data_IF_542463065507
#
_entry.id   IF_542463065507
#
_cell.length_a   1.000
_cell.length_b   1.000
_cell.length_c   1.000
_cell.angle_alpha   90.00
_cell.angle_beta   90.00
_cell.angle_gamma   90.00
#
_symmetry.space_group_name_H-M   'P 1'
#
loop_
_entity.id
_entity.type
_entity.pdbx_description
1 polymer ?
#
# COMPACT_ATOMS: atom_id res chain seq x y z
N UNK A 1 6.24 18.46 34.92
CA UNK A 1 6.88 18.33 33.99
C UNK A 1 6.06 17.38 32.77
N UNK A 2 5.82 18.13 31.82
CA UNK A 2 5.26 17.98 30.63
C UNK A 2 5.23 16.79 30.53
N UNK A 3 4.78 15.37 30.35
CA UNK A 3 4.62 14.18 30.21
C UNK A 3 4.98 14.33 28.32
N UNK A 4 6.37 13.86 27.52
CA UNK A 4 6.69 13.85 26.66
C UNK A 4 5.29 12.97 25.68
N UNK A 5 5.15 13.39 24.45
CA UNK A 5 4.09 12.89 23.17
C UNK A 5 4.04 13.05 22.21
N UNK A 6 4.01 12.20 21.23
CA UNK A 6 3.92 12.50 19.83
C UNK A 6 2.05 12.47 19.24
N UNK A 7 2.11 13.80 18.68
CA UNK A 7 0.34 13.33 18.08
C UNK A 7 0.60 12.74 16.29
N UNK A 8 0.15 11.62 16.36
CA UNK A 8 0.00 10.78 15.07
C UNK A 8 -1.80 11.20 14.03
N UNK A 9 -2.17 11.40 13.10
CA UNK A 9 -2.91 11.60 12.53
C UNK A 9 -2.75 10.25 11.32
N UNK A 10 -3.42 9.13 11.64
CA UNK A 10 -2.89 8.11 11.03
C UNK A 10 -5.16 7.58 10.48
N UNK A 11 -4.14 7.16 8.82
CA UNK A 11 -5.00 6.90 7.87
C UNK A 11 -4.56 5.30 8.10
N UNK A 12 -3.85 4.98 8.68
CA UNK A 12 -3.78 3.19 8.24
C UNK A 12 -4.59 2.42 9.00
N UNK A 13 -5.55 1.53 8.55
CA UNK A 13 -7.04 1.20 9.07
C UNK A 13 -6.82 -0.48 9.76
N UNK A 14 -4.96 -0.48 10.23
CA UNK A 14 -5.05 -1.80 10.83
C UNK A 14 -4.82 -1.40 12.36
N UNK A 15 -5.73 -1.85 12.85
CA UNK A 15 -5.93 -2.01 14.46
C UNK A 15 -5.29 -2.43 15.60
N UNK A 16 -3.67 -3.70 14.61
CA UNK A 16 -3.04 -4.54 15.20
C UNK A 16 -1.69 -3.61 15.68
N UNK A 17 -1.64 -2.17 14.49
CA UNK A 17 -0.29 -0.81 14.67
C UNK A 17 -0.57 -0.27 16.19
N UNK A 18 -1.63 -0.38 17.19
CA UNK A 18 -1.56 -0.19 17.97
C UNK A 18 -0.75 -0.70 19.40
N UNK A 19 -0.54 -1.81 18.96
CA UNK A 19 0.40 -2.75 19.47
C UNK A 19 1.89 -1.97 19.51
N UNK A 20 2.27 -2.16 18.43
CA UNK A 20 3.84 -1.14 18.07
C UNK A 20 3.41 -0.21 18.60
N UNK A 21 2.52 0.80 18.66
CA UNK A 21 3.11 2.01 19.26
C UNK A 21 3.18 1.92 20.73
N UNK A 22 2.44 1.19 21.27
CA UNK A 22 2.65 0.98 22.79
C UNK A 22 3.97 0.52 23.02
N UNK A 23 4.48 -0.23 21.87
CA UNK A 23 6.15 -0.72 22.10
C UNK A 23 6.93 0.43 22.12
N UNK A 24 6.94 1.25 21.17
CA UNK A 24 7.63 2.70 21.52
C UNK A 24 7.40 3.59 22.48
N UNK A 25 6.48 3.69 23.18
CA UNK A 25 5.74 4.38 24.52
C UNK A 25 6.58 3.68 25.86
N UNK A 26 6.63 2.24 25.31
CA UNK A 26 7.34 1.48 26.69
C UNK A 26 8.75 1.40 26.79
N UNK A 27 9.37 1.94 25.44
CA UNK A 27 10.71 2.01 25.28
C UNK A 27 11.39 3.10 25.50
N UNK A 28 10.90 4.22 24.89
CA UNK A 28 11.30 5.88 25.32
C UNK A 28 10.40 6.74 25.86
N UNK A 29 9.59 6.44 26.97
CA UNK A 29 8.87 7.09 27.69
C UNK A 29 7.40 8.13 27.18
N UNK A 30 7.68 8.15 25.78
CA UNK A 30 6.95 8.67 25.05
C UNK A 30 5.63 8.23 24.56
N UNK A 31 4.33 9.60 24.61
CA UNK A 31 3.21 9.00 24.87
C UNK A 31 3.12 9.08 23.13
N UNK A 32 2.06 7.56 22.74
CA UNK A 32 1.96 8.06 21.57
C UNK A 32 0.43 8.79 21.09
N UNK A 33 -0.20 10.00 20.40
CA UNK A 33 -1.84 9.86 20.80
C UNK A 33 -2.41 9.83 19.09
N UNK A 34 -2.86 8.88 19.18
CA UNK A 34 -3.18 8.66 17.46
C UNK A 34 -4.67 9.13 17.31
N UNK A 35 -4.76 9.79 16.39
CA UNK A 35 -6.08 10.52 15.98
C UNK A 35 -6.23 9.95 14.70
N UNK A 36 -7.33 8.74 15.10
CA UNK A 36 -7.29 7.53 13.40
C UNK A 36 -9.01 8.64 12.65
N UNK A 37 -8.65 8.52 11.40
CA UNK A 37 -9.64 9.09 10.71
C UNK A 37 -9.07 8.51 8.81
N UNK A 38 -10.31 8.60 8.40
CA UNK A 38 -10.15 8.82 6.97
C UNK A 38 -9.61 9.82 5.85
N UNK A 39 -8.21 9.28 5.08
CA UNK A 39 -7.04 10.11 4.78
C UNK A 39 -7.56 11.54 4.49
N UNK A 40 -8.65 11.99 3.31
CA UNK A 40 -9.30 13.16 3.10
C UNK A 40 -9.70 14.26 4.56
N UNK A 41 -10.63 13.24 5.49
CA UNK A 41 -11.21 14.24 6.93
C UNK A 41 -9.38 14.28 7.48
N UNK A 42 -8.66 13.54 7.40
CA UNK A 42 -7.43 13.93 8.26
C UNK A 42 -6.58 15.61 8.12
N UNK A 43 -6.58 14.79 6.14
CA UNK A 43 -5.73 16.04 5.54
C UNK A 43 -6.80 17.54 5.85
N UNK A 44 -8.16 17.63 5.94
CA UNK A 44 -8.92 18.64 5.44
C UNK A 44 -8.75 19.48 6.91
N UNK A 45 -8.69 18.48 7.79
CA UNK A 45 -8.32 18.87 9.47
C UNK A 45 -7.58 19.48 9.56
N UNK A 46 -6.33 18.90 8.54
CA UNK A 46 -5.04 19.40 9.25
C UNK A 46 -4.60 21.02 8.56
N UNK A 47 -5.34 20.97 7.09
CA UNK A 47 -5.67 22.09 6.60
C UNK A 47 -6.58 23.01 7.22
N UNK A 48 -7.56 22.87 8.04
CA UNK A 48 -8.38 24.10 8.10
C UNK A 48 -7.55 24.40 9.71
N UNK A 49 -7.11 23.98 10.74
CA UNK A 49 -6.62 24.13 12.01
C UNK A 49 -4.81 24.69 11.72
N UNK A 50 -4.07 24.08 10.53
CA UNK A 50 -3.37 25.22 9.82
C UNK A 50 -2.46 25.73 11.32
N UNK A 51 -1.54 26.43 11.82
CA UNK A 51 -0.34 27.08 12.49
C UNK A 51 -1.01 26.26 14.15
N UNK A 52 -2.59 26.06 14.19
CA UNK A 52 -2.61 25.44 15.50
C UNK A 52 -2.87 24.13 15.41
N UNK A 53 -2.59 23.23 14.71
CA UNK A 53 -2.65 22.05 14.56
C UNK A 53 -1.73 21.35 15.56
N UNK A 54 -2.60 20.32 15.93
CA UNK A 54 -1.42 19.51 17.08
C UNK A 54 -0.82 18.09 16.27
N UNK A 55 -1.00 17.96 15.18
CA UNK A 55 -0.64 17.29 14.40
C UNK A 55 1.10 16.98 13.80
N UNK A 56 1.92 16.04 14.38
CA UNK A 56 3.12 15.59 14.32
C UNK A 56 3.27 15.15 13.37
N UNK A 57 2.84 13.91 13.17
CA UNK A 57 3.10 12.35 11.81
C UNK A 57 1.72 12.85 10.94
N UNK A 58 1.77 12.43 9.98
CA UNK A 58 0.80 11.94 9.42
C UNK A 58 0.73 10.70 8.44
N UNK A 59 0.19 9.54 8.47
CA UNK A 59 0.44 8.35 8.41
C UNK A 59 -0.46 7.73 7.69
N UNK A 60 -0.33 7.46 5.93
CA UNK A 60 -1.25 7.16 5.19
C UNK A 60 -0.56 5.56 4.94
N UNK A 61 -2.04 5.13 4.17
CA UNK A 61 -1.35 3.67 3.10
C UNK A 61 -0.99 3.98 1.43
N UNK A 62 -0.97 5.18 1.65
CA UNK A 62 -0.38 5.47 0.18
C UNK A 62 0.40 7.05 0.35
N UNK A 63 1.31 6.50 -0.15
CA UNK A 63 2.57 7.90 -0.67
C UNK A 63 2.23 8.83 -1.39
N UNK A 64 1.66 8.48 -2.61
CA UNK A 64 0.87 9.19 -3.22
C UNK A 64 0.23 10.62 -2.48
N UNK A 65 -0.54 9.71 -1.60
CA UNK A 65 -1.00 11.34 -0.37
C UNK A 65 -0.30 11.96 0.37
N UNK A 66 0.92 11.25 0.82
CA UNK A 66 2.30 12.09 0.88
C UNK A 66 2.79 13.10 0.19
N UNK A 67 3.24 12.96 -0.93
CA UNK A 67 3.45 13.60 -1.85
C UNK A 67 2.45 14.87 -2.49
N UNK A 68 1.28 14.55 -2.32
CA UNK A 68 0.44 15.51 -2.55
C UNK A 68 0.34 16.86 -1.11
N UNK A 69 0.36 16.20 -0.07
CA UNK A 69 0.41 16.84 1.18
C UNK A 69 1.54 17.71 1.30
N UNK A 70 2.88 16.62 0.75
CA UNK A 70 3.74 18.00 0.45
C UNK A 70 3.63 19.15 -0.35
N UNK A 71 3.41 18.69 -1.59
CA UNK A 71 2.93 20.00 -2.72
C UNK A 71 1.82 20.94 -2.51
N UNK A 72 0.93 20.73 -0.99
CA UNK A 72 -0.01 21.50 -0.56
C UNK A 72 0.73 22.36 0.34
N UNK A 73 2.09 22.31 0.57
CA UNK A 73 2.70 22.88 2.12
C UNK A 73 2.66 22.13 3.32
N UNK A 74 2.04 21.67 3.51
CA UNK A 74 1.15 21.19 4.76
C UNK A 74 3.01 20.14 5.40
N UNK A 75 3.67 20.04 4.69
CA UNK A 75 4.86 18.91 5.39
C UNK A 75 6.10 19.98 5.73
N UNK A 76 7.00 19.12 6.44
CA UNK A 76 8.31 20.08 6.85
C UNK A 76 9.43 19.18 6.69
N UNK A 77 11.00 19.54 6.24
CA UNK A 77 11.65 18.63 6.06
C UNK A 77 12.32 18.24 7.69
N UNK A 78 13.21 16.92 7.70
CA UNK A 78 13.70 16.32 8.98
C UNK A 78 14.22 15.12 9.33
N UNK A 79 13.52 14.52 8.42
CA UNK A 79 13.46 13.15 7.97
C UNK A 79 14.72 12.83 7.63
N UNK A 80 15.97 12.74 8.15
CA UNK A 80 17.24 12.95 7.37
C UNK A 80 18.15 12.45 7.77
N UNK A 81 18.20 11.67 9.14
CA UNK A 81 18.48 10.85 10.10
C UNK A 81 19.37 9.78 9.10
N UNK A 82 20.98 9.15 9.64
CA UNK A 82 21.17 8.33 9.78
C UNK A 82 20.34 6.97 9.35
N UNK A 83 19.67 6.93 10.69
CA UNK A 83 19.05 5.93 10.77
C UNK A 83 18.00 5.67 9.37
N UNK A 84 17.35 6.89 8.69
CA UNK A 84 16.33 6.64 8.04
C UNK A 84 17.14 6.50 6.85
N UNK A 85 17.89 7.47 6.39
CA UNK A 85 19.35 6.93 4.77
C UNK A 85 19.46 5.71 4.82
N UNK A 86 19.81 5.33 6.04
CA UNK A 86 20.43 3.61 5.68
C UNK A 86 18.86 2.51 5.66
N UNK A 87 17.69 2.99 6.51
CA UNK A 87 16.58 2.17 6.31
C UNK A 87 16.21 2.24 4.87
N UNK A 88 15.49 2.79 4.49
CA UNK A 88 14.77 3.06 3.10
C UNK A 88 15.67 3.68 2.11
N UNK A 89 15.50 2.86 0.75
CA UNK A 89 15.72 3.56 -0.19
C UNK A 89 15.52 4.77 -0.90
N UNK A 90 16.34 5.48 -1.74
CA UNK A 90 15.98 7.30 -1.68
C UNK A 90 15.00 7.27 -2.58
N UNK A 91 14.26 6.37 -3.55
CA UNK A 91 12.96 6.30 -4.37
C UNK A 91 12.06 6.40 -3.21
N UNK A 92 12.40 6.02 -2.06
CA UNK A 92 10.96 5.49 -1.61
C UNK A 92 10.79 6.24 -0.18
N UNK A 93 11.37 7.84 -0.31
CA UNK A 93 11.74 8.85 0.41
C UNK A 93 12.20 10.15 0.36
N UNK A 94 11.87 11.47 0.83
CA UNK A 94 12.46 12.55 1.14
C UNK A 94 12.49 13.11 2.80
N UNK A 95 12.75 14.11 2.30
CA UNK A 95 13.62 14.60 3.71
C UNK A 95 11.71 15.12 4.54
N UNK A 96 10.58 14.99 3.92
CA UNK A 96 9.25 15.47 4.49
C UNK A 96 8.21 14.22 4.66
N UNK A 97 8.71 13.20 3.94
CA UNK A 97 8.29 12.07 3.94
C UNK A 97 8.88 10.61 4.36
N UNK A 98 8.33 9.41 4.31
CA UNK A 98 9.39 8.19 4.29
C UNK A 98 8.23 7.28 4.42
N UNK A 99 9.05 6.62 3.00
CA UNK A 99 7.75 4.52 3.16
C UNK A 99 8.40 4.12 4.58
N UNK A 100 7.12 3.14 5.06
CA UNK A 100 7.52 2.72 6.41
C UNK A 100 6.43 1.23 6.11
N UNK A 101 6.11 0.89 4.90
CA UNK A 101 6.10 -0.67 4.66
C UNK A 101 5.75 -0.84 3.07
N UNK A 102 5.81 -1.78 2.36
CA UNK A 102 5.26 -2.12 0.95
C UNK A 102 4.66 -2.96 0.23
N UNK A 103 4.00 -2.43 -0.58
CA UNK A 103 3.03 -3.84 -1.02
C UNK A 103 2.66 -3.50 -3.26
N UNK A 104 2.78 -4.41 -3.46
CA UNK A 104 2.21 -4.24 -4.87
C UNK A 104 0.97 -4.08 -5.68
N UNK A 105 0.70 -3.97 -6.21
CA UNK A 105 -0.83 -4.21 -6.95
C UNK A 105 -0.27 -5.12 -8.04
N UNK A 106 -1.00 -6.42 -8.05
CA UNK A 106 -0.45 -7.29 -8.93
C UNK A 106 -2.11 -8.11 -9.84
N UNK A 107 -1.89 -8.75 -10.30
CA UNK A 107 -3.27 -9.75 -10.87
C UNK A 107 -2.74 -10.93 -10.54
N UNK A 108 -3.89 -11.19 -10.33
CA UNK A 108 -4.49 -13.24 -9.44
C UNK A 108 -5.45 -13.88 -10.49
N UNK A 109 -4.88 -14.89 -10.36
CA UNK A 109 -5.99 -15.52 -11.55
C UNK A 109 -6.03 -17.43 -11.42
N UNK A 110 -7.16 -17.54 -12.02
CA UNK A 110 -7.59 -18.88 -12.08
C UNK A 110 -6.93 -19.98 -12.74
N UNK A 111 -5.77 -20.42 -11.96
CA UNK A 111 -4.71 -21.57 -13.00
C UNK A 111 -5.41 -22.66 -13.75
N UNK A 112 -6.71 -22.86 -13.03
CA UNK A 112 -7.64 -24.17 -14.52
C UNK A 112 -8.07 -23.46 -15.24
N UNK A 113 -8.16 -21.96 -15.57
CA UNK A 113 -8.89 -21.10 -16.65
C UNK A 113 -8.09 -20.53 -17.58
N UNK A 114 -6.90 -20.24 -16.76
CA UNK A 114 -5.57 -19.36 -17.46
C UNK A 114 -4.43 -19.81 -17.32
N UNK A 115 -3.89 -20.32 -18.58
CA UNK A 115 -2.32 -20.60 -18.80
C UNK A 115 -1.37 -19.89 -18.78
N UNK A 116 -0.37 -20.37 -18.27
CA UNK A 116 1.05 -20.19 -18.86
C UNK A 116 1.42 -19.05 -20.26
N UNK A 117 0.97 -19.30 -21.04
CA UNK A 117 0.96 -18.66 -22.33
C UNK A 117 0.25 -17.02 -22.39
N UNK A 118 -1.22 -17.70 -21.61
CA UNK A 118 -1.93 -16.29 -21.63
C UNK A 118 -1.44 -15.25 -20.64
N UNK A 119 -0.42 -15.62 -19.86
CA UNK A 119 0.09 -15.04 -18.82
C UNK A 119 1.10 -14.17 -19.08
N UNK A 120 2.08 -15.15 -20.36
CA UNK A 120 3.23 -14.56 -20.71
C UNK A 120 3.47 -13.15 -20.65
N UNK A 121 4.73 -12.14 -20.54
CA UNK A 121 4.43 -10.89 -20.70
C UNK A 121 3.30 -9.72 -20.63
N UNK A 122 2.44 -10.50 -19.67
CA UNK A 122 1.23 -9.40 -18.97
C UNK A 122 1.86 -8.27 -18.41
N UNK A 123 1.03 -7.08 -19.00
CA UNK A 123 1.70 -5.94 -18.59
C UNK A 123 0.20 -5.29 -18.02
N UNK A 124 0.14 -4.27 -17.30
CA UNK A 124 -1.15 -3.48 -16.52
C UNK A 124 -1.94 -2.90 -18.02
N UNK A 125 -0.95 -2.55 -18.86
CA UNK A 125 -1.53 -2.24 -20.19
C UNK A 125 -2.64 -2.99 -21.16
N UNK A 126 -1.88 -4.32 -21.05
CA UNK A 126 -2.78 -5.59 -21.91
C UNK A 126 -4.03 -6.30 -20.87
N UNK A 127 -4.53 -5.58 -20.17
CA UNK A 127 -5.52 -5.67 -19.37
C UNK A 127 -6.85 -5.04 -19.78
N UNK A 128 -6.24 -4.02 -20.99
CA UNK A 128 -7.11 -3.70 -22.04
C UNK A 128 -7.40 -4.46 -23.29
N UNK A 129 -6.58 -5.81 -23.24
CA UNK A 129 -6.54 -6.41 -24.70
C UNK A 129 -8.11 -6.90 -24.82
N UNK A 130 -8.75 -7.07 -26.16
CA UNK A 130 -9.69 -8.08 -25.98
C UNK A 130 -9.84 -9.65 -25.44
N UNK A 131 -8.86 -10.35 -25.50
CA UNK A 131 -8.93 -11.19 -24.98
C UNK A 131 -9.22 -11.13 -23.53
N UNK A 132 -9.59 -10.38 -22.70
CA UNK A 132 -9.50 -10.42 -21.37
C UNK A 132 -11.31 -10.29 -21.63
N UNK A 133 -12.37 -9.83 -22.21
CA UNK A 133 -13.46 -9.22 -22.42
C UNK A 133 -14.35 -10.61 -21.91
N UNK A 134 -14.67 -10.05 -20.45
CA UNK A 134 -16.25 -11.05 -19.66
C UNK A 134 -14.95 -11.50 -18.85
N UNK A 135 -13.45 -11.35 -18.27
CA UNK A 135 -12.94 -12.67 -17.71
C UNK A 135 -12.22 -11.58 -16.60
N UNK A 136 -12.04 -9.94 -16.49
CA UNK A 136 -11.70 -9.17 -15.43
C UNK A 136 -12.54 -8.59 -14.60
N UNK A 137 -12.00 -8.53 -13.30
CA UNK A 137 -12.81 -7.99 -12.11
C UNK A 137 -11.54 -6.95 -11.47
N UNK A 138 -12.01 -6.02 -11.08
CA UNK A 138 -11.25 -4.82 -10.25
C UNK A 138 -12.35 -3.71 -9.63
N UNK A 139 -11.76 -3.60 -8.69
CA UNK A 139 -12.61 -2.72 -7.12
C UNK A 139 -13.07 -1.33 -8.37
N UNK A 140 -13.82 -0.77 -7.39
CA UNK A 140 -14.16 1.09 -7.66
C UNK A 140 -12.63 2.08 -8.00
N UNK A 141 -13.04 2.75 -9.21
CA UNK A 141 -12.35 3.71 -9.60
C UNK A 141 -12.12 4.76 -8.75
N UNK A 142 -13.03 4.88 -7.71
CA UNK A 142 -12.31 5.98 -6.35
C UNK A 142 -11.89 5.35 -6.13
N UNK A 143 -11.19 4.40 -5.59
CA UNK A 143 -10.36 3.46 -4.37
C UNK A 143 -9.20 3.94 -4.55
N UNK A 144 -8.21 4.30 -4.23
CA UNK A 144 -6.89 5.20 -3.99
C UNK A 144 -5.72 3.66 -4.85
N UNK A 145 -6.05 2.67 -4.23
CA UNK A 145 -4.34 1.56 -4.87
C UNK A 145 -5.26 2.06 -6.30
N UNK A 146 -6.36 2.21 -7.17
CA UNK A 146 -6.49 1.84 -8.36
C UNK A 146 -6.48 3.68 -9.08
N UNK A 147 -6.50 4.77 -8.24
CA UNK A 147 -6.37 6.10 -8.12
C UNK A 147 -4.22 6.08 -8.26
N UNK A 148 -4.09 5.22 -7.54
CA UNK A 148 -2.53 5.17 -7.52
C UNK A 148 -2.16 4.53 -9.31
N UNK A 149 -2.20 3.82 -9.53
CA UNK A 149 -1.94 2.65 -10.53
C UNK A 149 -2.38 3.50 -11.81
N UNK A 150 -3.32 4.45 -11.92
CA UNK A 150 -3.96 5.19 -12.83
C UNK A 150 -2.70 6.40 -13.41
N UNK A 151 -2.24 6.47 -12.00
CA UNK A 151 -1.78 7.84 -11.70
C UNK A 151 0.02 7.46 -12.67
N UNK A 152 0.41 5.82 -12.14
CA UNK A 152 1.32 5.47 -12.96
C UNK A 152 1.59 5.28 -14.08
N UNK A 153 0.23 4.65 -15.14
CA UNK A 153 0.29 4.76 -16.27
C UNK A 153 0.36 5.85 -16.90
N UNK A 154 -0.64 7.13 -16.27
CA UNK A 154 -0.32 8.32 -16.97
C UNK A 154 1.04 8.81 -16.85
N UNK A 155 1.49 8.51 -15.80
CA UNK A 155 3.19 8.98 -16.22
C UNK A 155 4.21 8.26 -17.04
N UNK A 156 3.92 6.95 -17.33
CA UNK A 156 4.55 6.72 -17.88
C UNK A 156 3.72 6.15 -19.66
N UNK A 157 2.22 6.59 -19.83
CA UNK A 157 1.92 6.19 -21.09
C UNK A 157 1.25 7.88 -21.46
N UNK A 158 1.43 8.96 -20.43
CA UNK A 158 0.39 9.62 -21.09
C UNK A 158 -1.20 9.52 -20.54
N UNK A 159 -2.21 11.01 -20.89
CA UNK A 159 -3.60 10.87 -20.32
C UNK A 159 -3.91 10.19 -21.34
N UNK A 160 -3.81 10.54 -22.92
CA UNK A 160 -4.58 10.27 -23.85
C UNK A 160 -4.66 8.67 -24.13
N UNK A 161 -3.16 7.80 -23.82
CA UNK A 161 -3.29 6.34 -23.87
C UNK A 161 -3.93 5.59 -22.28
N UNK A 162 -3.86 6.41 -21.67
CA UNK A 162 -4.57 5.66 -20.40
C UNK A 162 -6.09 5.96 -20.23
N UNK A 163 -6.47 7.06 -20.82
CA UNK A 163 -8.10 6.88 -21.24
C UNK A 163 -8.41 6.12 -21.87
N UNK A 164 -7.90 5.69 -23.24
CA UNK A 164 -7.70 4.35 -24.09
C UNK A 164 -8.38 3.00 -23.26
N UNK A 165 -6.85 3.24 -22.59
CA UNK A 165 -6.89 1.77 -21.89
C UNK A 165 -8.24 1.59 -20.41
N UNK A 166 -8.51 2.59 -19.87
CA UNK A 166 -9.34 2.47 -18.88
C UNK A 166 -10.29 2.17 -19.64
N UNK A 167 -11.23 2.86 -20.90
CA UNK A 167 -12.11 1.77 -21.63
C UNK A 167 -11.92 0.81 -22.02
N UNK A 168 -10.79 0.24 -21.92
CA UNK A 168 -10.58 -1.17 -22.55
C UNK A 168 -10.72 -2.14 -21.25
N UNK A 169 -10.28 -1.71 -19.85
CA UNK A 169 -10.29 -2.09 -19.31
C UNK A 169 -12.00 -2.68 -18.94
N UNK A 170 -12.58 -1.17 -18.84
CA UNK A 170 -14.08 -1.44 -18.49
C UNK A 170 -14.67 -2.39 -19.82
N UNK A 171 -14.45 -2.29 -20.69
CA UNK A 171 -15.44 -3.37 -21.77
C UNK A 171 -15.00 -5.35 -21.18
N UNK A 172 -13.54 -5.20 -20.61
CA UNK A 172 -13.29 -6.28 -20.41
C UNK A 172 -13.78 -6.61 -18.93
N UNK A 173 -14.33 -5.79 -18.09
CA UNK A 173 -15.05 -6.04 -16.90
C UNK A 173 -16.40 -7.68 -17.09
N UNK A 174 -15.79 -8.44 -15.85
CA UNK A 174 -17.36 -9.55 -16.21
C UNK A 174 -18.51 -9.13 -15.37
N UNK A 175 -18.07 -7.85 -14.81
CA UNK A 175 -19.36 -7.32 -13.83
C UNK A 175 -18.67 -5.77 -13.71
N UNK A 176 -19.72 -5.36 -12.99
CA UNK A 176 -19.85 -3.55 -12.51
C UNK A 176 -18.86 -3.62 -11.01
N UNK A 177 -18.08 -2.79 -10.86
CA UNK A 177 -16.91 -3.31 -9.97
C UNK A 177 -17.94 -3.10 -8.24
N UNK A 178 -17.37 -4.13 -7.62
CA UNK A 178 -18.13 -3.90 -6.32
C UNK A 178 -17.14 -4.59 -5.33
N UNK A 179 -17.19 -4.20 -3.86
CA UNK A 179 -16.56 -4.90 -2.74
C UNK A 179 -14.99 -4.50 -2.73
N UNK A 180 -14.45 -4.52 -2.30
CA UNK A 180 -12.86 -5.31 -1.89
C UNK A 180 -11.81 -5.87 -2.63
N UNK A 181 -10.72 -5.50 -2.45
CA UNK A 181 -9.53 -6.47 -3.23
C UNK A 181 -9.69 -7.96 -2.93
N UNK A 182 -10.58 -7.91 -1.67
CA UNK A 182 -10.55 -9.73 -1.33
C UNK A 182 -12.16 -9.72 -2.12
N UNK A 183 -12.83 -9.07 -2.09
CA UNK A 183 -14.50 -9.47 -3.05
C UNK A 183 -13.86 -9.77 -4.96
N UNK A 184 -12.63 -9.26 -5.03
CA UNK A 184 -12.10 -9.62 -6.89
C UNK A 184 -11.41 -10.84 -6.69
N UNK A 185 -10.92 -11.33 -5.77
CA UNK A 185 -9.94 -12.49 -5.10
C UNK A 185 -11.38 -14.12 -5.04
N UNK A 186 -12.16 -13.89 -4.64
CA UNK A 186 -13.43 -14.42 -4.49
C UNK A 186 -14.10 -14.61 -5.65
N UNK A 187 -14.74 -13.90 -6.07
CA UNK A 187 -15.03 -13.82 -7.33
C UNK A 187 -14.17 -14.39 -8.36
N UNK A 188 -12.65 -14.55 -8.91
CA UNK A 188 -11.78 -15.40 -9.67
C UNK A 188 -12.37 -16.58 -8.67
N UNK A 189 -12.07 -16.97 -7.67
CA UNK A 189 -12.42 -18.73 -6.94
C UNK A 189 -13.52 -18.90 -7.46
N UNK A 190 -14.58 -17.96 -7.35
CA UNK A 190 -16.23 -18.41 -7.65
C UNK A 190 -16.32 -18.80 -9.43
N UNK A 191 -15.56 -18.38 -9.75
CA UNK A 191 -15.48 -18.47 -11.52
C UNK A 191 -16.44 -17.33 -12.36
N UNK A 192 -16.50 -15.95 -11.61
CA UNK A 192 -16.95 -15.04 -12.19
C UNK A 192 -15.93 -14.49 -13.15
N UNK A 193 -15.01 -14.33 -13.16
CA UNK A 193 -13.90 -13.91 -13.76
C UNK A 193 -12.27 -14.61 -13.55
N UNK A 194 -11.92 -14.50 -14.40
CA UNK A 194 -10.39 -15.40 -14.80
C UNK A 194 -9.41 -14.53 -14.44
N UNK A 195 -9.31 -13.10 -14.17
CA UNK A 195 -8.60 -12.21 -13.85
C UNK A 195 -8.93 -11.72 -12.60
N UNK A 196 -7.70 -11.03 -11.33
CA UNK A 196 -8.25 -10.01 -10.88
C UNK A 196 -7.26 -9.13 -10.56
N UNK A 197 -7.28 -6.96 -10.20
CA UNK A 197 -6.15 -6.97 -9.96
C UNK A 197 -6.19 -6.63 -8.40
N UNK A 198 -5.70 -6.85 -7.48
CA UNK A 198 -5.48 -6.76 -6.43
C UNK A 198 -3.86 -6.72 -5.50
N UNK A 199 -4.43 -6.02 -4.58
CA UNK A 199 -2.26 -5.79 -3.78
C UNK A 199 -2.57 -6.96 -3.30
N UNK A 200 -0.97 -7.25 -2.89
CA UNK A 200 -0.72 -8.79 -2.61
C UNK A 200 -0.73 -9.09 -1.04
N UNK A 201 -1.16 -8.26 -0.13
CA UNK A 201 -1.21 -8.51 1.17
C UNK A 201 -2.19 -9.56 1.18
N UNK A 202 -3.79 -9.20 0.39
CA UNK A 202 -4.74 -9.69 0.47
C UNK A 202 -5.19 -11.10 0.50
N UNK A 203 -4.47 -11.82 -0.55
CA UNK A 203 -4.19 -13.30 -0.62
C UNK A 203 -3.61 -13.63 0.33
N UNK A 204 -2.23 -13.49 1.23
CA UNK A 204 -1.86 -13.89 2.36
C UNK A 204 -3.08 -13.54 3.95
N UNK A 205 -3.50 -12.82 4.05
CA UNK A 205 -5.05 -12.46 4.98
C UNK A 205 -5.67 -13.25 4.63
N UNK A 206 -6.21 -13.22 3.60
CA UNK A 206 -7.50 -14.55 3.64
C UNK A 206 -6.89 -15.99 3.31
N UNK A 207 -5.38 -16.21 2.94
CA UNK A 207 -4.72 -17.89 3.33
C UNK A 207 -4.39 -17.62 5.11
N UNK A 208 -4.21 -17.24 5.98
CA UNK A 208 -4.14 -17.03 7.27
C UNK A 208 -5.16 -17.23 8.14
N UNK A 209 -6.54 -17.80 7.39
CA UNK A 209 -8.19 -17.73 8.35
C UNK A 209 -8.47 -16.97 8.91
N UNK A 210 -7.31 -15.79 9.10
CA UNK A 210 -8.50 -14.50 10.11
C UNK A 210 -9.74 -14.02 9.29
N UNK A 211 -9.97 -14.23 7.95
CA UNK A 211 -10.97 -13.88 7.40
C UNK A 211 -12.12 -14.72 7.17
N UNK A 212 -12.04 -15.99 7.90
CA UNK A 212 -13.07 -16.87 7.71
C UNK A 212 -12.38 -18.21 7.06
N UNK A 213 -13.25 -19.25 7.07
CA UNK A 213 -13.06 -20.45 6.17
C UNK A 213 -13.11 -20.54 4.46
N UNK A 214 -14.31 -19.69 4.61
CA UNK A 214 -14.97 -19.61 2.90
C UNK A 214 -13.45 -19.00 2.23
N UNK A 215 -12.84 -17.60 2.98
CA UNK A 215 -12.26 -17.33 2.11
C UNK A 215 -10.67 -17.57 2.31
N UNK A 216 -10.70 -18.49 3.13
CA UNK A 216 -9.48 -19.18 3.10
C UNK A 216 -9.47 -20.53 1.87
N UNK A 217 -10.58 -20.98 1.67
CA UNK A 217 -11.01 -21.73 0.68
C UNK A 217 -10.50 -21.23 -0.66
N UNK A 218 -11.41 -20.35 -1.08
CA UNK A 218 -10.84 -19.57 -1.80
C UNK A 218 -10.13 -19.00 -2.24
N UNK A 219 -9.05 -18.69 -1.60
CA UNK A 219 -7.71 -18.15 -1.51
C UNK A 219 -6.91 -19.21 -2.34
N UNK A 220 -7.04 -20.86 -1.80
CA UNK A 220 -6.75 -21.78 -2.27
C UNK A 220 -6.55 -21.90 -3.66
N UNK A 221 -7.49 -21.32 -4.20
CA UNK A 221 -8.04 -21.36 -5.76
C UNK A 221 -7.12 -20.47 -7.25
N UNK A 222 -6.32 -19.49 -6.32
CA UNK A 222 -5.91 -18.73 -7.25
C UNK A 222 -4.56 -18.24 -6.58
N UNK A 223 -3.76 -17.97 -7.75
CA UNK A 223 -2.24 -17.96 -8.20
C UNK A 223 -1.94 -16.12 -8.76
N UNK A 224 -1.25 -15.82 -8.00
CA UNK A 224 -0.10 -14.63 -8.02
C UNK A 224 0.73 -14.06 -9.14
N UNK A 225 0.36 -13.29 -9.92
CA UNK A 225 0.80 -13.09 -11.44
C UNK A 225 1.49 -11.72 -10.66
N UNK A 226 2.82 -11.17 -11.24
CA UNK A 226 3.69 -9.68 -11.14
C UNK A 226 3.00 -9.13 -12.23
N UNK A 227 2.79 -8.40 -13.12
CA UNK A 227 2.58 -7.14 -14.04
C UNK A 227 3.94 -6.89 -14.55
N UNK A 228 4.35 -6.41 -15.81
CA UNK A 228 5.57 -5.68 -16.34
C UNK A 228 6.76 -6.60 -15.98
N UNK A 229 6.84 -7.39 -15.55
CA UNK A 229 8.33 -7.73 -15.15
C UNK A 229 9.28 -7.17 -16.44
N UNK A 230 9.06 -7.27 -17.91
CA UNK A 230 9.76 -7.47 -18.75
C UNK A 230 9.72 -6.06 -19.12
N UNK A 231 8.99 -5.05 -18.42
CA UNK A 231 9.96 -3.64 -18.85
C UNK A 231 9.99 -2.73 -17.46
N UNK A 232 9.07 -1.64 -16.89
CA UNK A 232 9.41 -1.08 -15.62
C UNK A 232 9.40 -1.75 -14.30
N UNK A 233 8.72 -3.22 -14.19
CA UNK A 233 7.84 -3.84 -13.09
C UNK A 233 6.61 -3.34 -12.79
N UNK A 234 6.63 -4.27 -11.33
CA UNK A 234 5.30 -3.87 -10.94
C UNK A 234 5.27 -3.03 -10.22
N UNK A 235 3.86 -2.23 -9.96
CA UNK A 235 3.51 -0.81 -9.34
C UNK A 235 3.61 -1.30 -7.51
N UNK A 236 4.39 -0.38 -7.21
CA UNK A 236 4.59 -0.78 -5.77
C UNK A 236 3.12 1.03 -4.89
N UNK A 237 2.62 0.11 -4.01
CA UNK A 237 1.79 1.08 -3.21
C UNK A 237 2.98 1.00 -2.07
N UNK A 238 2.87 2.52 -1.36
CA UNK A 238 4.20 2.31 -0.02
C UNK A 238 2.89 3.25 0.70
N UNK A 239 2.58 2.61 2.13
CA UNK A 239 2.40 3.37 3.48
C UNK A 239 3.24 3.98 3.90
N UNK A 240 3.19 5.95 4.17
CA UNK A 240 4.43 6.86 3.99
C UNK A 240 3.81 7.34 5.59
N UNK A 241 5.17 7.44 6.52
CA UNK A 241 5.00 8.86 7.34
C UNK A 241 5.59 9.89 6.74
N UNK A 242 4.80 11.49 6.50
CA UNK A 242 4.95 13.02 6.84
C UNK A 242 4.74 13.59 7.97
N UNK A 243 5.85 14.28 7.86
CA UNK A 243 6.36 15.13 8.95
C UNK A 243 5.41 16.84 8.98
N UNK A 244 4.42 17.15 9.48
CA UNK A 244 3.61 17.98 9.71
C UNK A 244 4.44 19.33 9.54
N UNK A 245 3.88 19.90 8.88
CA UNK A 245 4.39 21.87 9.00
C UNK A 245 3.84 21.97 10.51
N UNK A 246 5.02 22.81 10.93
CA UNK A 246 4.63 23.65 12.52
C UNK A 246 4.57 22.09 13.41
N UNK A 247 4.99 20.96 13.72
CA UNK A 247 4.72 19.54 14.33
C UNK A 247 5.12 20.28 15.85
N UNK A 248 4.67 20.45 17.21
CA UNK A 248 5.14 20.77 17.95
C UNK A 248 5.99 20.05 18.98
N UNK A 249 6.10 18.23 18.36
CA UNK A 249 6.71 17.38 19.15
C UNK A 249 7.51 16.67 17.78
N UNK A 250 8.51 17.77 17.04
CA UNK A 250 9.17 17.42 15.87
C UNK A 250 10.30 16.39 16.11
N UNK A 251 11.15 16.53 17.01
CA UNK A 251 11.95 15.45 17.57
C UNK A 251 10.91 14.06 18.14
N UNK A 252 10.06 14.43 18.55
CA UNK A 252 9.62 12.77 19.20
C UNK A 252 9.32 11.94 17.72
N UNK A 253 8.43 13.11 17.20
CA UNK A 253 7.93 12.42 15.67
C UNK A 253 8.99 11.99 14.99
N UNK A 254 10.28 12.52 14.63
CA UNK A 254 11.26 11.22 14.12
C UNK A 254 11.88 10.21 14.87
N UNK A 255 11.81 10.44 15.98
CA UNK A 255 11.84 9.19 16.86
C UNK A 255 11.16 7.97 16.52
N UNK A 256 9.58 8.17 16.00
CA UNK A 256 8.74 7.07 15.98
C UNK A 256 9.19 7.10 14.75
N UNK A 257 9.16 8.22 13.95
CA UNK A 257 9.86 7.64 12.08
C UNK A 257 10.78 6.24 12.41
N UNK A 258 11.66 7.01 13.21
CA UNK A 258 13.48 5.50 13.31
C UNK A 258 13.34 4.32 13.44
N UNK A 259 11.86 4.30 14.96
CA UNK A 259 11.42 3.42 15.83
C UNK A 259 10.70 2.39 14.79
N UNK A 260 9.83 2.60 13.87
CA UNK A 260 9.11 2.04 12.50
C UNK A 260 9.48 1.53 11.82
N UNK A 261 11.10 2.21 11.30
CA UNK A 261 11.89 1.36 10.44
C UNK A 261 12.78 0.17 11.54
N UNK A 262 12.67 -0.09 12.91
CA UNK A 262 13.65 -1.34 13.37
C UNK A 262 12.89 -2.40 12.73
N UNK A 263 13.98 -3.21 12.75
CA UNK A 263 13.75 -4.76 12.45
C UNK A 263 12.63 -5.69 13.33
N UNK A 264 12.47 -4.69 14.75
CA UNK A 264 11.45 -5.32 15.17
C UNK A 264 9.75 -4.65 14.58
N UNK A 265 10.04 -3.68 14.59
CA UNK A 265 8.55 -2.67 13.82
C UNK A 265 8.62 -3.40 12.37
N UNK A 266 9.41 -3.76 11.68
CA UNK A 266 9.04 -4.16 10.07
C UNK A 266 8.57 -5.58 10.31
N UNK A 267 9.06 -6.20 11.42
CA UNK A 267 8.65 -7.83 11.30
C UNK A 267 7.01 -7.66 11.90
N UNK A 268 6.65 -6.73 12.64
CA UNK A 268 5.46 -6.27 12.90
C UNK A 268 4.55 -6.33 11.78
N UNK A 269 4.85 -5.11 10.92
CA UNK A 269 4.12 -5.27 9.95
C UNK A 269 3.71 -6.35 8.68
N UNK A 270 4.94 -7.08 8.80
CA UNK A 270 5.10 -8.36 7.48
C UNK A 270 4.33 -9.56 8.14
N UNK A 271 4.04 -9.77 9.90
CA UNK A 271 3.04 -10.68 10.44
C UNK A 271 2.02 -10.31 10.80
N UNK A 272 1.35 -9.37 10.75
CA UNK A 272 0.12 -8.56 11.07
C UNK A 272 -0.51 -7.70 9.87
N UNK A 273 0.22 -7.26 9.30
CA UNK A 273 -0.24 -7.00 7.76
C UNK A 273 -0.18 -7.16 6.58
N UNK A 274 0.55 -8.63 6.87
CA UNK A 274 1.63 -9.12 5.55
C UNK A 274 1.83 -8.52 4.36
N UNK A 275 2.48 -7.11 4.54
CA UNK A 275 3.30 -6.27 3.66
C UNK A 275 4.70 -6.77 3.57
N UNK A 276 5.24 -6.24 2.29
CA UNK A 276 6.66 -6.38 2.42
C UNK A 276 7.14 -5.45 2.99
N UNK A 277 8.70 -5.63 3.57
CA UNK A 277 9.18 -5.02 4.93
C UNK A 277 9.94 -3.83 3.88
N UNK A 278 9.67 -2.32 4.42
CA UNK A 278 11.04 -1.52 3.84
C UNK A 278 12.55 -1.84 3.73
N UNK A 279 12.97 -2.39 4.76
CA UNK A 279 14.09 -2.34 5.19
C UNK A 279 14.57 -3.95 4.88
N UNK A 280 15.86 -4.09 4.59
CA UNK A 280 16.69 -5.21 4.47
C UNK A 280 16.86 -5.66 5.95
N UNK A 281 17.14 -7.02 5.79
CA UNK A 281 17.76 -8.28 6.54
C UNK A 281 15.63 -8.87 7.68
N UNK A 282 15.21 -8.48 6.63
CA UNK A 282 13.77 -9.14 7.54
C UNK A 282 13.34 -9.76 6.44
N UNK A 283 12.46 -10.63 6.77
CA UNK A 283 11.64 -11.62 5.73
C UNK A 283 10.53 -11.36 5.78
N UNK A 284 9.81 -11.38 4.32
CA UNK A 284 7.90 -11.28 4.66
C UNK A 284 7.96 -12.55 5.20
N UNK A 285 6.10 -12.32 5.73
CA UNK A 285 5.37 -13.81 5.85
C UNK A 285 6.02 -14.54 5.22
N UNK A 286 5.85 -15.75 5.66
CA UNK A 286 5.83 -17.31 4.83
C UNK A 286 4.93 -17.63 4.08
N UNK A 287 3.28 -16.83 4.51
CA UNK A 287 2.41 -17.16 3.28
C UNK A 287 2.59 -16.34 1.86
N UNK A 288 3.02 -15.17 2.09
CA UNK A 288 3.61 -14.06 1.50
C UNK A 288 4.45 -14.67 0.48
N UNK A 289 5.79 -15.45 1.05
CA UNK A 289 6.49 -15.86 0.08
C UNK A 289 6.35 -17.20 -0.48
N UNK A 290 5.55 -17.95 -0.17
CA UNK A 290 5.19 -19.15 -0.35
C UNK A 290 4.07 -18.85 -1.46
N UNK A 291 3.29 -17.85 -1.30
CA UNK A 291 1.83 -17.88 -2.03
C UNK A 291 1.93 -16.80 -3.22
N UNK A 292 3.07 -15.82 -2.72
CA UNK A 292 2.92 -14.74 -4.04
C UNK A 292 4.52 -14.56 -4.76
N UNK A 293 5.15 -14.63 -3.58
CA UNK A 293 6.70 -14.24 -4.00
C UNK A 293 7.73 -13.06 -3.84
N UNK A 294 8.57 -13.15 -3.43
CA UNK A 294 9.24 -11.56 -3.05
C UNK A 294 10.47 -11.69 -4.83
N UNK A 295 10.33 -12.38 -5.53
CA UNK A 295 11.36 -12.22 -6.41
C UNK A 295 10.51 -11.73 -8.01
N UNK A 296 10.70 -10.26 -7.87
CA UNK A 296 9.91 -9.45 -8.94
C UNK A 296 10.87 -8.29 -9.22
N UNK A 297 10.28 -8.18 -10.56
CA UNK A 297 10.69 -6.17 -10.44
C UNK A 297 9.90 -5.47 -10.17
N UNK A 298 10.58 -4.65 -9.43
CA UNK A 298 9.45 -3.25 -8.50
C UNK A 298 9.69 -1.94 -9.64
N UNK A 299 8.46 -1.59 -9.47
CA UNK A 299 8.49 0.15 -10.62
C UNK A 299 9.06 1.11 -9.24
N UNK A 300 10.09 1.46 -9.50
CA UNK A 300 10.73 2.57 -8.64
C UNK A 300 11.14 3.63 -9.12
N UNK A 301 9.96 4.29 -10.01
CA UNK A 301 9.94 5.73 -10.39
C UNK A 301 9.01 6.50 -10.07
#
# INVERSE_FOLDING_TARGET
TIAAEVNVFNARHYKADAELYNKFTAKTGIKVNLINGKAGALEKRMIEEGADSSADLYITADAGRCGVFKAKGMTQGGLTSAAIKAAVPSNFRTSHWTGIAKRARIVYYAPERVSGAELAGLTYESLADPKWKGRLVIRKSSNIYNKSLVASLVKNNGKAATAEWAKGVVSNMARTPKGNDRAQIMAVAAGEADIAVANTYYLALMLSGKKGAEQQAAAKKVKAFFPNQNDRGTHMNISCAALVKGAPNKDNAIKLVEFLLTPESQEHFVNNTFEFPMIGGVSANPLVVNNIGLDFKQDLK
#
